data_IF_860439558488
#
_entry.id   IF_860439558488
#
_cell.length_a   1.000
_cell.length_b   1.000
_cell.length_c   1.000
_cell.angle_alpha   90.00
_cell.angle_beta   90.00
_cell.angle_gamma   90.00
#
_symmetry.space_group_name_H-M   'P 1'
#
loop_
_entity.id
_entity.type
_entity.pdbx_description
1 polymer ?
#
# COMPACT_ATOMS: atom_id res chain seq x y z
N UNK A 1 3.66 10.16 17.66
CA UNK A 1 4.80 10.49 18.43
C UNK A 1 5.28 9.65 19.26
N UNK A 2 4.91 9.05 20.08
CA UNK A 2 5.35 8.37 21.11
C UNK A 2 5.64 7.00 20.33
N UNK A 3 5.43 6.51 19.42
CA UNK A 3 5.59 5.80 17.96
C UNK A 3 6.49 5.63 17.30
N UNK A 4 7.56 6.59 17.27
CA UNK A 4 8.49 6.48 16.66
C UNK A 4 9.60 5.64 17.17
N UNK A 5 9.48 5.96 18.55
CA UNK A 5 10.59 5.01 19.58
C UNK A 5 10.38 4.29 20.06
N UNK A 6 8.82 3.40 19.64
CA UNK A 6 8.57 2.46 20.64
C UNK A 6 7.25 1.97 20.39
N UNK A 7 6.97 1.12 19.54
CA UNK A 7 6.11 -0.32 19.06
C UNK A 7 5.17 0.09 19.76
N UNK A 8 5.04 -0.17 21.39
CA UNK A 8 4.77 -0.23 22.15
C UNK A 8 4.36 1.01 22.99
N UNK A 9 3.38 2.12 23.57
CA UNK A 9 3.64 3.73 24.03
C UNK A 9 2.95 3.19 25.53
N UNK A 10 3.76 3.22 26.74
CA UNK A 10 3.24 3.23 27.57
C UNK A 10 2.40 4.21 28.53
N UNK A 11 1.32 4.20 28.69
CA UNK A 11 0.66 5.01 29.23
C UNK A 11 0.94 6.63 30.18
N UNK A 12 1.87 6.51 30.93
CA UNK A 12 2.55 7.82 31.42
C UNK A 12 3.38 8.43 30.32
N UNK A 13 3.75 7.38 29.26
CA UNK A 13 4.36 8.48 28.05
C UNK A 13 3.69 9.44 27.09
N UNK A 14 2.16 8.96 27.20
CA UNK A 14 1.19 9.35 26.66
C UNK A 14 0.68 10.43 26.99
N UNK A 15 0.67 10.32 28.60
CA UNK A 15 -0.35 11.25 29.16
C UNK A 15 1.15 12.34 29.20
N UNK A 16 2.34 12.29 28.78
CA UNK A 16 3.63 13.42 29.14
C UNK A 16 3.42 13.92 27.45
N UNK A 17 3.28 13.34 27.04
CA UNK A 17 2.86 13.79 25.46
C UNK A 17 2.08 14.63 24.77
N UNK A 18 0.93 14.07 25.34
CA UNK A 18 -0.82 15.06 25.25
C UNK A 18 -0.91 16.26 25.49
N UNK A 19 -0.27 16.53 26.81
CA UNK A 19 -0.33 17.69 28.02
C UNK A 19 -1.38 17.97 27.68
N UNK A 20 -3.03 17.25 27.69
CA UNK A 20 -4.28 17.64 27.63
C UNK A 20 -4.53 18.89 28.81
N UNK A 21 -5.40 20.00 28.73
CA UNK A 21 -5.88 20.82 29.56
C UNK A 21 -6.51 20.21 30.91
N UNK A 22 -7.19 18.93 30.88
CA UNK A 22 -7.81 18.16 31.57
C UNK A 22 -7.03 17.40 32.70
N UNK A 23 -5.36 17.19 32.29
CA UNK A 23 -4.65 16.28 32.92
C UNK A 23 -4.38 14.89 32.32
N UNK A 24 -4.30 13.90 33.44
CA UNK A 24 -4.05 12.42 33.35
C UNK A 24 -5.66 12.07 33.02
N UNK A 25 -6.43 12.60 33.88
CA UNK A 25 -7.63 11.90 33.56
C UNK A 25 -8.29 12.47 32.69
N UNK A 26 -8.39 13.41 31.86
CA UNK A 26 -8.77 13.58 30.91
C UNK A 26 -8.06 12.96 29.23
N UNK A 27 -6.45 12.39 29.70
CA UNK A 27 -5.63 11.63 29.04
C UNK A 27 -6.35 9.86 28.62
N UNK A 28 -7.15 9.80 29.68
CA UNK A 28 -7.40 8.37 30.14
C UNK A 28 -8.86 8.33 29.87
N UNK A 29 -10.05 9.09 29.78
CA UNK A 29 -11.14 8.97 29.03
C UNK A 29 -10.87 8.86 27.35
N UNK A 30 -9.83 9.79 26.70
CA UNK A 30 -9.76 9.90 25.35
C UNK A 30 -8.81 8.74 25.26
N UNK A 31 -7.96 7.98 25.72
CA UNK A 31 -7.66 6.68 25.91
C UNK A 31 -8.74 5.40 26.02
N UNK A 32 -9.72 5.44 26.24
CA UNK A 32 -11.00 4.76 26.69
C UNK A 32 -11.58 5.12 25.54
N UNK A 33 -11.73 6.26 24.64
CA UNK A 33 -12.68 6.44 23.87
C UNK A 33 -12.05 5.53 22.53
N UNK A 34 -10.74 6.45 22.20
CA UNK A 34 -10.11 5.55 21.09
C UNK A 34 -9.79 4.11 20.89
N UNK A 35 -9.77 3.01 21.99
CA UNK A 35 -9.47 1.81 22.16
C UNK A 35 -10.97 1.21 21.51
N UNK A 36 -12.03 2.02 22.30
CA UNK A 36 -13.37 1.24 22.49
C UNK A 36 -13.60 1.29 20.39
N UNK A 37 -13.31 2.48 20.08
CA UNK A 37 -13.25 2.65 18.14
C UNK A 37 -12.34 2.05 17.66
N UNK A 38 -10.85 0.61 18.47
CA UNK A 38 -10.48 0.45 17.43
C UNK A 38 -9.40 1.29 17.04
N UNK A 39 -8.71 2.70 17.13
CA UNK A 39 -7.89 3.67 17.15
C UNK A 39 -6.57 3.01 17.38
N UNK A 40 -6.64 2.47 18.41
CA UNK A 40 -5.41 2.32 19.91
C UNK A 40 -5.78 0.76 19.89
N UNK A 41 -5.22 0.18 19.94
CA UNK A 41 -5.09 -1.70 20.72
C UNK A 41 -4.10 -1.09 22.26
N UNK A 42 -4.68 -1.65 23.13
CA UNK A 42 -3.43 -2.41 24.66
C UNK A 42 -3.13 -3.61 24.45
N UNK A 43 -1.84 -3.61 24.08
CA UNK A 43 -1.17 -4.60 24.71
C UNK A 43 -0.27 -4.43 26.01
N UNK A 44 -0.91 -5.82 26.86
CA UNK A 44 -0.92 -6.34 28.12
C UNK A 44 0.43 -7.35 28.03
N UNK A 45 1.55 -7.11 27.61
CA UNK A 45 2.93 -7.99 28.19
C UNK A 45 3.71 -7.93 29.38
N UNK A 46 3.75 -9.24 29.55
CA UNK A 46 4.39 -8.88 31.11
C UNK A 46 5.44 -8.09 31.41
N UNK A 47 6.20 -7.18 30.97
CA UNK A 47 7.26 -6.07 31.30
C UNK A 47 6.25 -5.21 30.79
N UNK A 48 5.12 -4.69 29.65
CA UNK A 48 4.76 -3.85 29.38
C UNK A 48 3.50 -3.30 29.08
N UNK A 49 2.98 -2.58 30.11
CA UNK A 49 1.14 -2.13 29.60
C UNK A 49 0.90 -1.44 29.32
N UNK A 50 0.72 -0.65 27.80
CA UNK A 50 0.57 0.47 27.09
C UNK A 50 -0.06 0.21 25.14
N UNK A 51 -0.15 1.09 24.75
CA UNK A 51 -1.20 1.24 23.50
C UNK A 51 0.04 1.25 22.32
N UNK A 52 -0.76 0.56 21.29
CA UNK A 52 -0.03 0.32 20.42
C UNK A 52 -1.24 1.52 19.36
N UNK A 53 -0.53 2.10 18.13
CA UNK A 53 -1.77 2.94 16.75
C UNK A 53 -2.16 1.64 16.13
N UNK A 54 -3.04 1.45 15.55
CA UNK A 54 -3.72 0.68 14.75
C UNK A 54 -3.78 0.95 13.20
N UNK A 55 -4.37 0.88 12.38
CA UNK A 55 -4.17 1.18 11.17
C UNK A 55 -5.20 1.83 10.63
N UNK A 56 -6.27 1.95 11.17
CA UNK A 56 -7.40 2.71 11.51
C UNK A 56 -7.14 4.12 12.21
N UNK A 57 -6.73 3.78 13.20
CA UNK A 57 -5.80 5.02 13.73
C UNK A 57 -5.09 5.96 13.09
N UNK A 58 -3.92 5.18 12.44
CA UNK A 58 -2.82 6.07 11.54
C UNK A 58 -4.24 6.88 9.96
N UNK A 59 -4.81 5.83 9.68
CA UNK A 59 -5.65 6.48 8.55
C UNK A 59 -6.29 7.92 9.24
N UNK A 60 -7.24 7.24 10.43
CA UNK A 60 -7.85 8.58 10.75
C UNK A 60 -7.21 9.84 11.49
N UNK A 61 -5.84 9.38 11.88
CA UNK A 61 -4.59 10.40 11.69
C UNK A 61 -4.08 11.59 10.24
N UNK A 62 -4.32 10.28 9.23
CA UNK A 62 -4.04 11.08 7.92
C UNK A 62 -5.28 11.97 7.58
N UNK A 63 -6.33 11.40 7.15
CA UNK A 63 -7.93 11.81 6.92
C UNK A 63 -7.93 13.41 7.65
N UNK A 64 -7.73 13.60 9.12
CA UNK A 64 -7.61 15.00 10.18
C UNK A 64 -7.02 15.39 9.90
N UNK A 65 -5.78 15.22 9.28
CA UNK A 65 -4.60 16.44 8.33
C UNK A 65 -4.71 16.34 6.88
N UNK A 66 -5.53 15.86 6.01
CA UNK A 66 -5.98 16.67 4.89
C UNK A 66 -7.21 17.59 5.35
N UNK A 67 -8.10 16.91 6.13
CA UNK A 67 -9.19 18.09 6.51
C UNK A 67 -9.18 19.53 7.11
N UNK A 68 -8.17 19.43 8.03
CA UNK A 68 -7.70 19.83 8.79
C UNK A 68 -6.63 21.73 7.60
N UNK A 69 -6.05 21.07 6.63
CA UNK A 69 -4.86 21.25 5.46
C UNK A 69 -6.25 21.72 4.41
N UNK A 70 -7.67 21.62 4.50
CA UNK A 70 -8.99 21.57 3.63
C UNK A 70 -8.53 20.99 1.72
N UNK A 71 -7.55 19.45 2.04
CA UNK A 71 -6.85 19.13 1.12
C UNK A 71 -8.26 18.35 0.53
N UNK A 72 -9.27 17.83 1.44
CA UNK A 72 -10.29 17.31 1.58
C UNK A 72 -11.72 18.02 2.24
N UNK A 73 -13.23 17.39 2.08
CA UNK A 73 -13.81 17.72 2.98
C UNK A 73 -14.74 16.63 3.40
N UNK A 74 -14.95 15.85 2.04
CA UNK A 74 -15.56 14.34 2.14
C UNK A 74 -15.40 13.16 1.95
N UNK A 75 -15.72 12.16 2.41
CA UNK A 75 -15.09 10.93 1.92
C UNK A 75 -16.25 10.16 1.39
N UNK A 76 -16.27 9.97 -0.01
CA UNK A 76 -17.11 8.78 -0.69
C UNK A 76 -16.94 7.69 -0.77
N UNK A 77 -17.65 6.70 -1.88
CA UNK A 77 -17.33 5.48 -2.30
C UNK A 77 -15.52 4.93 -2.52
N UNK A 78 -15.48 3.98 -1.59
CA UNK A 78 -14.58 2.94 -1.91
C UNK A 78 -14.30 2.19 -3.31
N UNK A 79 -13.13 3.00 -4.66
CA UNK A 79 -13.19 2.52 -5.63
C UNK A 79 -12.75 1.48 -5.89
N UNK A 80 -11.76 1.11 -5.63
CA UNK A 80 -10.64 0.47 -5.55
C UNK A 80 -10.12 -0.36 -4.41
N UNK A 81 -10.11 -1.59 -3.95
CA UNK A 81 -9.50 -2.22 -3.17
C UNK A 81 -8.13 -3.12 -3.95
N UNK A 82 -7.36 -2.31 -3.93
CA UNK A 82 -5.89 -3.42 -4.18
C UNK A 82 -5.74 -4.14 -3.15
N UNK A 83 -4.79 -5.05 -3.72
CA UNK A 83 -3.21 -5.60 -2.37
C UNK A 83 -2.84 -4.48 -1.63
N UNK A 84 -2.40 -3.57 -2.04
CA UNK A 84 -1.55 -2.94 -1.55
C UNK A 84 -1.89 -1.47 -1.39
N UNK A 85 -3.33 -0.68 -1.80
CA UNK A 85 -3.68 0.55 -1.54
C UNK A 85 -5.27 0.07 -1.21
N UNK A 86 -5.73 0.96 -0.45
CA UNK A 86 -6.98 1.17 -0.83
C UNK A 86 -7.23 2.55 -1.76
N UNK A 87 -7.97 2.62 -2.75
CA UNK A 87 -8.36 4.13 -3.77
C UNK A 87 -9.87 4.40 -2.79
N UNK A 88 -10.29 5.35 -2.62
CA UNK A 88 -11.13 6.42 -2.33
C UNK A 88 -11.39 7.74 -3.01
N UNK A 89 -12.63 7.44 -4.01
CA UNK A 89 -12.95 8.81 -4.04
C UNK A 89 -13.33 10.11 -2.39
N UNK A 90 -12.88 11.24 -2.43
CA UNK A 90 -12.99 12.09 -2.11
C UNK A 90 -13.59 13.21 -2.39
N UNK A 91 -14.13 14.68 -1.62
CA UNK A 91 -14.45 15.86 -2.31
C UNK A 91 -13.83 16.79 -1.46
N UNK A 92 -13.38 17.91 -2.09
CA UNK A 92 -13.24 19.17 -1.42
C UNK A 92 -14.32 19.93 -1.11
N UNK A 93 -13.89 21.06 -0.69
CA UNK A 93 -14.89 22.09 0.10
C UNK A 93 -15.91 22.74 -1.29
N UNK A 94 -15.20 22.75 -2.54
CA UNK A 94 -16.15 23.11 -3.82
C UNK A 94 -17.10 21.85 -4.21
N UNK A 95 -16.99 20.74 -4.02
CA UNK A 95 -17.64 19.50 -4.26
C UNK A 95 -16.58 18.65 -5.49
N UNK A 96 -15.93 19.38 -5.95
CA UNK A 96 -14.41 18.83 -6.82
C UNK A 96 -13.94 17.33 -6.77
N UNK A 97 -14.58 16.29 -6.76
CA UNK A 97 -14.30 14.77 -6.81
C UNK A 97 -12.20 14.79 -6.63
N UNK A 98 -11.87 14.47 -6.29
CA UNK A 98 -10.42 13.49 -6.25
C UNK A 98 -10.32 12.18 -5.68
N UNK A 99 -9.06 11.87 -5.72
CA UNK A 99 -8.52 10.50 -5.27
C UNK A 99 -7.76 10.46 -4.00
N UNK A 100 -8.15 9.63 -3.15
CA UNK A 100 -7.39 9.50 -1.57
C UNK A 100 -6.73 7.86 -1.97
N UNK A 101 -5.86 7.93 -1.83
CA UNK A 101 -4.60 6.45 -2.23
C UNK A 101 -4.50 6.22 -0.82
N UNK A 102 -4.89 5.38 -0.16
CA UNK A 102 -4.11 4.67 1.26
C UNK A 102 -2.96 3.47 0.92
N UNK A 103 -1.91 3.79 1.70
CA UNK A 103 -0.99 2.78 1.21
C UNK A 103 -0.93 1.58 2.57
N UNK A 104 -1.23 0.02 1.77
CA UNK A 104 -1.18 -0.99 2.79
C UNK A 104 -0.24 -1.66 2.61
N UNK A 105 0.76 -1.20 2.89
CA UNK A 105 1.99 -2.38 3.15
C UNK A 105 1.41 -3.64 3.86
N UNK A 106 2.02 -4.77 3.80
CA UNK A 106 2.14 -6.11 4.45
C UNK A 106 0.65 -6.86 4.53
N UNK A 107 -0.26 -6.29 3.45
CA UNK A 107 -2.04 -6.85 3.90
C UNK A 107 -1.72 -8.24 3.50
N UNK A 108 -1.37 -8.57 2.20
CA UNK A 108 -0.93 -9.89 1.57
C UNK A 108 -0.05 -10.26 2.66
N UNK A 109 1.00 -10.18 2.81
CA UNK A 109 2.06 -10.75 4.01
C UNK A 109 1.50 -11.67 4.64
N UNK A 110 0.20 -11.45 6.10
CA UNK A 110 -0.16 -12.23 6.52
C UNK A 110 -0.39 -13.63 6.48
N UNK A 111 -0.70 -13.68 4.94
CA UNK A 111 -1.04 -15.48 4.46
C UNK A 111 0.18 -16.46 4.90
N UNK A 112 1.16 -15.92 4.87
CA UNK A 112 2.50 -16.55 5.18
C UNK A 112 3.10 -16.57 6.56
N UNK A 113 2.81 -16.76 7.47
CA UNK A 113 3.08 -16.27 8.99
C UNK A 113 4.55 -16.56 9.05
N UNK A 114 5.04 -17.89 9.07
CA UNK A 114 6.62 -18.08 9.22
C UNK A 114 7.56 -17.51 8.87
N UNK A 115 6.97 -16.74 7.53
CA UNK A 115 8.94 -16.28 7.07
C UNK A 115 8.91 -14.49 7.44
N UNK A 116 7.22 -14.09 7.65
CA UNK A 116 6.97 -12.58 8.05
C UNK A 116 7.39 -12.39 9.66
N UNK A 117 7.43 -13.30 10.64
CA UNK A 117 7.49 -13.34 12.22
C UNK A 117 9.11 -13.40 12.00
N UNK A 118 9.68 -14.06 10.43
CA UNK A 118 11.77 -13.78 10.92
C UNK A 118 11.72 -12.44 10.80
N UNK A 119 11.15 -12.00 9.78
CA UNK A 119 11.22 -10.53 9.08
C UNK A 119 10.94 -9.13 9.86
N UNK A 120 9.86 -9.43 10.51
CA UNK A 120 9.60 -8.68 11.23
C UNK A 120 10.65 -8.34 12.94
N UNK A 121 11.29 -9.98 13.24
CA UNK A 121 12.08 -10.17 14.52
C UNK A 121 13.62 -9.78 14.03
N UNK A 122 13.91 -10.06 12.84
CA UNK A 122 14.96 -9.20 12.02
C UNK A 122 15.43 -8.27 12.40
N UNK A 123 14.66 -7.23 12.13
CA UNK A 123 15.00 -5.77 11.89
C UNK A 123 14.42 -4.74 12.68
N UNK A 124 14.81 -4.07 13.66
CA UNK A 124 14.78 -2.96 14.06
C UNK A 124 14.14 -1.94 13.63
N UNK A 125 13.95 -1.81 11.94
CA UNK A 125 13.78 -0.54 11.20
C UNK A 125 12.79 -1.11 10.51
N UNK A 126 11.46 -0.53 10.91
CA UNK A 126 10.15 -0.09 10.23
C UNK A 126 8.56 -1.33 10.31
N UNK A 127 7.84 -1.00 11.48
CA UNK A 127 6.64 -1.24 11.03
C UNK A 127 6.04 -1.08 9.77
N UNK A 128 4.93 -2.09 9.27
CA UNK A 128 3.95 -1.89 7.76
C UNK A 128 4.21 -0.34 7.51
N UNK A 129 3.32 0.46 9.20
CA UNK A 129 3.02 1.82 8.90
C UNK A 129 4.10 2.89 8.55
N UNK A 130 5.31 1.88 8.63
CA UNK A 130 6.36 2.90 8.32
C UNK A 130 6.96 2.71 7.06
N UNK A 131 6.80 1.45 6.53
CA UNK A 131 7.02 1.49 5.07
C UNK A 131 5.96 1.79 3.99
N UNK A 132 4.52 1.16 4.67
CA UNK A 132 3.51 2.43 3.98
C UNK A 132 3.57 4.06 3.71
N UNK A 133 4.42 4.35 4.67
CA UNK A 133 4.50 6.16 5.04
C UNK A 133 5.79 6.35 3.51
N UNK A 134 6.94 5.64 3.55
CA UNK A 134 7.50 5.53 2.63
C UNK A 134 7.49 5.38 1.42
N UNK A 135 6.46 4.36 1.08
CA UNK A 135 5.71 4.00 -0.06
C UNK A 135 4.83 5.58 -0.49
N UNK A 136 4.16 5.88 0.20
CA UNK A 136 2.83 7.32 0.09
C UNK A 136 4.32 8.69 -0.38
N UNK A 137 5.17 8.77 0.22
CA UNK A 137 6.28 9.73 0.45
C UNK A 137 7.18 9.48 -1.12
N UNK A 138 7.21 8.37 -1.55
CA UNK A 138 8.29 8.20 -2.53
C UNK A 138 6.98 8.20 -3.89
N UNK A 139 6.07 7.98 -3.87
CA UNK A 139 5.20 7.68 -5.12
C UNK A 139 4.82 9.03 -5.17
N UNK A 140 4.37 10.04 -3.79
CA UNK A 140 4.24 11.31 -3.60
C UNK A 140 5.32 12.42 -5.07
N UNK A 141 6.29 11.77 -4.49
CA UNK A 141 7.63 12.36 -4.99
C UNK A 141 7.98 12.72 -6.62
N UNK A 142 7.91 11.31 -6.98
CA UNK A 142 7.67 10.78 -8.16
C UNK A 142 6.64 11.20 -9.03
N UNK A 143 5.35 11.26 -8.50
CA UNK A 143 3.90 12.12 -9.43
C UNK A 143 4.34 13.47 -9.36
N UNK A 144 5.06 14.44 -8.32
CA UNK A 144 5.25 15.51 -8.64
C UNK A 144 6.47 15.55 -9.98
N UNK A 145 7.01 15.01 -9.61
CA UNK A 145 8.11 15.07 -11.06
C UNK A 145 8.24 15.17 -11.91
N UNK A 146 7.41 14.13 -11.89
CA UNK A 146 6.25 14.05 -13.31
C UNK A 146 5.73 14.58 -13.71
N UNK A 147 4.53 15.16 -13.42
CA UNK A 147 4.05 15.67 -13.28
C UNK A 147 4.44 17.29 -13.93
N UNK A 148 5.28 17.92 -13.56
CA UNK A 148 6.36 18.77 -13.27
C UNK A 148 7.19 18.80 -14.78
N UNK A 149 7.46 17.69 -15.14
CA UNK A 149 8.11 17.36 -16.65
C UNK A 149 6.81 16.70 -17.59
N UNK A 150 5.26 17.48 -17.17
CA UNK A 150 4.22 17.01 -18.22
C UNK A 150 4.41 15.97 -18.71
N UNK A 151 4.65 14.45 -17.81
CA UNK A 151 3.71 13.49 -18.02
C UNK A 151 2.42 13.14 -17.85
N UNK A 152 2.13 12.41 -18.54
CA UNK A 152 0.59 12.20 -18.10
C UNK A 152 0.49 11.16 -17.24
N UNK A 153 -0.09 11.93 -15.98
CA UNK A 153 -0.29 11.27 -14.49
C UNK A 153 -1.18 12.16 -13.73
N UNK A 154 -1.53 11.79 -12.69
CA UNK A 154 -2.57 12.40 -11.70
C UNK A 154 -1.49 13.51 -11.31
N UNK A 155 -2.24 14.85 -11.43
CA UNK A 155 -1.65 15.85 -10.46
C UNK A 155 -1.52 15.49 -8.52
N UNK A 156 -1.02 15.37 -8.38
CA UNK A 156 -0.40 15.68 -6.85
C UNK A 156 -0.89 16.80 -6.40
N UNK A 157 -1.81 16.35 -5.76
CA UNK A 157 -2.51 17.34 -4.68
C UNK A 157 -1.74 17.67 -3.66
N UNK A 158 -2.08 16.72 -2.54
CA UNK A 158 -1.47 16.54 -1.22
C UNK A 158 -1.19 15.31 -0.68
N UNK A 159 0.15 15.16 0.27
CA UNK A 159 0.66 13.63 1.14
C UNK A 159 0.51 13.97 2.45
N UNK A 160 0.10 12.90 3.16
CA UNK A 160 0.36 12.96 4.75
C UNK A 160 -0.20 11.46 5.12
N UNK A 161 1.42 11.01 6.03
CA UNK A 161 1.74 9.05 6.46
C UNK A 161 1.70 8.78 5.46
N UNK A 162 1.04 7.62 5.11
CA UNK A 162 0.43 6.87 4.09
C UNK A 162 -0.17 6.91 2.96
N UNK A 163 -0.82 8.32 2.86
CA UNK A 163 -1.92 8.63 2.49
C UNK A 163 -1.58 9.52 0.94
N UNK A 164 -1.89 9.43 -0.28
CA UNK A 164 -1.78 10.60 -1.05
C UNK A 164 -3.41 11.42 -1.61
N UNK A 165 -3.38 12.47 -1.59
CA UNK A 165 -4.62 13.15 -2.31
C UNK A 165 -4.20 13.47 -3.99
N UNK A 166 -4.97 13.24 -4.90
CA UNK A 166 -4.45 13.34 -6.37
C UNK A 166 -5.94 13.58 -7.39
N UNK A 167 -5.52 14.24 -8.09
CA UNK A 167 -7.29 14.52 -8.89
C UNK A 167 -7.62 13.30 -9.69
N UNK A 168 -8.72 12.97 -9.32
CA UNK A 168 -9.39 11.98 -10.09
C UNK A 168 -9.42 12.33 -11.90
N UNK A 169 -8.80 11.22 -12.29
CA UNK A 169 -8.81 10.69 -13.67
C UNK A 169 -9.98 10.31 -14.64
N UNK A 170 -10.61 10.82 -15.47
CA UNK A 170 -12.03 10.15 -16.04
C UNK A 170 -11.21 9.05 -17.07
N UNK A 171 -10.93 8.04 -16.81
CA UNK A 171 -10.41 7.34 -17.61
C UNK A 171 -10.45 5.76 -16.51
N UNK A 172 -10.54 4.64 -17.54
CA UNK A 172 -10.88 3.45 -16.93
C UNK A 172 -9.46 2.30 -17.46
N UNK A 173 -8.97 1.78 -16.51
CA UNK A 173 -7.88 0.81 -16.01
C UNK A 173 -7.81 0.13 -18.24
N UNK A 174 -6.88 -0.02 -18.42
CA UNK A 174 -6.52 -0.81 -19.86
C UNK A 174 -6.63 -1.96 -19.75
N UNK A 175 -6.83 -2.86 -18.79
CA UNK A 175 -7.33 -4.13 -18.45
C UNK A 175 -9.13 -4.15 -19.02
N UNK A 176 -9.54 -2.97 -18.57
CA UNK A 176 -10.86 -3.41 -18.79
C UNK A 176 -11.43 -2.69 -20.36
N UNK A 177 -10.26 -2.34 -21.19
CA UNK A 177 -10.81 -1.70 -22.37
C UNK A 177 -10.69 -2.96 -23.57
N UNK A 178 -11.80 -2.97 -23.91
CA UNK A 178 -12.13 -3.70 -24.57
C UNK A 178 -11.71 -3.99 -26.09
N UNK A 179 -11.97 -2.73 -26.86
CA UNK A 179 -11.73 -2.70 -28.31
C UNK A 179 -10.90 -1.36 -28.22
N UNK A 180 -10.14 -1.48 -29.19
CA UNK A 180 -8.89 -0.23 -29.28
C UNK A 180 -9.10 -0.19 -31.14
N UNK A 181 -9.89 0.51 -31.39
CA UNK A 181 -9.52 0.90 -33.02
C UNK A 181 -8.02 0.72 -33.81
N UNK A 182 -7.30 1.30 -32.97
CA UNK A 182 -5.70 1.06 -33.76
C UNK A 182 -4.86 0.85 -32.37
N UNK A 183 -4.99 -0.87 -32.14
CA UNK A 183 -3.77 -1.10 -30.83
C UNK A 183 -2.11 -1.03 -31.68
N UNK A 184 -2.15 -0.36 -32.82
CA UNK A 184 -0.58 -0.19 -33.16
C UNK A 184 -0.27 1.49 -32.10
N UNK A 185 -1.02 1.95 -33.03
CA UNK A 185 -1.00 3.82 -32.48
C UNK A 185 -0.81 3.70 -30.84
N UNK A 186 -2.17 3.11 -29.91
CA UNK A 186 -2.11 3.07 -28.68
C UNK A 186 -0.49 2.18 -28.14
N UNK A 187 -0.48 1.26 -28.83
CA UNK A 187 1.14 0.64 -28.18
C UNK A 187 2.35 1.33 -28.84
N UNK A 188 2.11 1.92 -29.61
CA UNK A 188 3.61 2.66 -29.64
C UNK A 188 3.33 4.44 -28.97
N UNK A 189 1.91 4.52 -28.35
CA UNK A 189 2.31 5.61 -27.54
C UNK A 189 2.84 5.03 -25.74
N UNK A 190 2.23 4.16 -25.82
CA UNK A 190 3.08 3.13 -24.57
C UNK A 190 4.24 3.13 -24.45
N UNK A 191 4.80 2.30 -25.46
CA UNK A 191 6.16 2.14 -25.48
C UNK A 191 7.25 3.51 -25.59
N UNK A 192 6.42 4.72 -26.38
CA UNK A 192 7.02 5.83 -26.15
C UNK A 192 7.03 6.33 -24.79
N UNK A 193 5.43 6.36 -23.58
CA UNK A 193 6.34 6.16 -22.62
C UNK A 193 7.41 5.95 -21.76
N UNK A 194 7.26 4.64 -21.82
CA UNK A 194 8.81 3.76 -21.77
C UNK A 194 9.97 4.43 -21.70
N UNK A 195 10.31 5.02 -23.07
CA UNK A 195 11.26 5.19 -23.30
C UNK A 195 11.66 6.74 -22.86
N UNK A 196 10.63 7.48 -22.38
CA UNK A 196 10.62 8.83 -22.25
C UNK A 196 10.96 8.85 -20.92
N UNK A 197 10.30 7.90 -19.63
CA UNK A 197 10.77 7.47 -18.83
C UNK A 197 12.27 7.14 -18.29
N UNK A 198 12.92 6.57 -19.63
CA UNK A 198 14.09 6.07 -19.24
C UNK A 198 15.33 6.89 -20.10
N UNK A 199 14.56 8.10 -20.06
CA UNK A 199 15.29 9.47 -20.70
C UNK A 199 15.16 10.14 -19.72
N UNK A 200 14.81 10.55 -18.80
CA UNK A 200 14.47 10.97 -17.58
C UNK A 200 15.19 10.20 -16.49
N UNK A 201 15.78 9.19 -16.68
CA UNK A 201 16.96 8.31 -15.83
C UNK A 201 15.64 7.10 -14.82
N UNK A 202 14.49 6.85 -15.35
CA UNK A 202 13.75 6.36 -14.57
C UNK A 202 13.12 5.08 -15.40
N UNK A 203 12.61 3.84 -14.75
CA UNK A 203 12.04 2.92 -14.88
C UNK A 203 11.12 2.73 -14.15
N UNK A 204 9.79 2.39 -14.78
CA UNK A 204 8.59 2.48 -13.83
C UNK A 204 8.72 1.13 -13.09
N UNK A 205 9.45 -0.39 -13.34
CA UNK A 205 9.26 -1.06 -12.15
C UNK A 205 7.67 -2.24 -12.25
N UNK A 206 6.48 -1.84 -12.80
CA UNK A 206 5.36 -1.94 -12.58
C UNK A 206 4.78 -2.23 -14.01
N UNK A 207 5.22 -1.81 -14.61
CA UNK A 207 4.38 -0.63 -16.23
C UNK A 207 3.57 -2.31 -16.60
N UNK A 208 2.29 -2.28 -16.50
CA UNK A 208 1.52 -2.84 -16.83
C UNK A 208 -0.39 -2.97 -17.05
N UNK A 209 -1.44 -3.34 -17.68
CA UNK A 209 -2.58 -2.82 -17.72
C UNK A 209 -3.56 -2.54 -16.78
N UNK A 210 -2.97 -2.94 -15.52
CA UNK A 210 -3.57 -2.30 -14.14
C UNK A 210 -2.82 -1.00 -14.16
N UNK A 211 -1.89 -0.22 -14.56
CA UNK A 211 -1.31 0.72 -13.78
C UNK A 211 -1.02 1.75 -15.05
N UNK A 212 -1.90 1.41 -16.15
CA UNK A 212 -2.67 2.04 -17.13
C UNK A 212 -3.72 2.43 -17.22
N UNK A 213 -4.49 4.10 -17.25
CA UNK A 213 -5.42 3.97 -17.36
C UNK A 213 -5.87 4.86 -18.72
N UNK A 214 -6.62 4.29 -19.34
CA UNK A 214 -7.12 5.14 -20.48
C UNK A 214 -8.22 6.28 -20.44
N UNK A 215 -7.82 7.38 -21.26
CA UNK A 215 -8.58 8.76 -21.53
C UNK A 215 -9.39 8.22 -22.75
N UNK A 216 -10.48 8.31 -23.09
CA UNK A 216 -11.05 8.66 -23.98
C UNK A 216 -11.53 10.20 -24.83
N UNK A 217 -11.01 10.50 -25.68
CA UNK A 217 -11.28 11.55 -25.97
C UNK A 217 -12.24 11.53 -27.48
N UNK A 218 -13.13 11.99 -27.36
CA UNK A 218 -14.00 12.24 -28.71
C UNK A 218 -13.48 13.08 -29.61
N UNK A 219 -12.88 12.67 -30.85
CA UNK A 219 -12.81 14.09 -31.70
C UNK A 219 -13.57 14.25 -32.87
N UNK A 220 -13.94 15.25 -33.40
CA UNK A 220 -14.56 15.75 -34.81
C UNK A 220 -13.29 15.33 -36.17
N UNK A 221 -13.67 14.38 -37.06
CA UNK A 221 -12.92 14.47 -38.12
C UNK A 221 -13.79 15.76 -39.13
N UNK A 222 -12.79 15.84 -39.80
CA UNK A 222 -13.01 16.81 -40.94
C UNK A 222 -14.01 16.38 -42.32
N UNK A 223 -14.54 15.23 -41.74
CA UNK A 223 -15.65 14.24 -42.92
C UNK A 223 -17.00 14.79 -41.79
N UNK A 224 -16.52 15.08 -40.30
CA UNK A 224 -18.54 15.06 -39.56
C UNK A 224 -18.44 13.52 -38.60
N UNK A 225 -16.95 12.42 -39.32
CA UNK A 225 -17.17 11.25 -38.61
C UNK A 225 -16.65 11.33 -36.68
N UNK A 226 -17.32 10.75 -35.83
CA UNK A 226 -16.66 10.65 -34.17
C UNK A 226 -15.52 9.55 -34.58
N UNK A 227 -14.26 9.77 -33.93
CA UNK A 227 -12.88 9.43 -33.78
C UNK A 227 -12.82 9.51 -32.15
N UNK A 228 -12.60 8.54 -31.95
CA UNK A 228 -12.33 8.59 -30.37
C UNK A 228 -10.46 8.05 -30.30
N UNK A 229 -9.84 9.12 -29.27
CA UNK A 229 -8.47 8.73 -29.22
C UNK A 229 -8.22 8.48 -28.11
N UNK A 230 -7.30 7.59 -27.79
CA UNK A 230 -7.17 6.80 -26.24
C UNK A 230 -5.71 7.41 -26.24
N UNK A 231 -5.61 7.92 -24.56
CA UNK A 231 -4.97 9.00 -24.26
C UNK A 231 -4.10 8.20 -22.77
N UNK A 232 -3.48 7.26 -22.94
CA UNK A 232 -2.56 6.69 -21.60
C UNK A 232 -2.40 7.72 -20.70
N UNK A 233 -2.43 7.67 -19.47
CA UNK A 233 -2.41 8.13 -18.04
C UNK A 233 -1.36 6.86 -16.92
N UNK A 234 -0.42 7.16 -16.64
CA UNK A 234 0.54 6.18 -15.96
C UNK A 234 0.13 6.14 -13.91
N UNK A 235 0.10 5.52 -13.49
CA UNK A 235 -0.37 5.39 -12.55
C UNK A 235 0.37 4.65 -11.16
N UNK A 236 0.47 4.77 -9.78
CA UNK A 236 1.70 3.52 -8.97
C UNK A 236 2.91 3.89 -9.21
N UNK A 237 3.93 4.66 -8.83
CA UNK A 237 4.95 4.87 -8.41
C UNK A 237 5.75 4.52 -7.46
N UNK A 238 5.27 3.71 -6.33
CA UNK A 238 6.74 3.41 -5.36
C UNK A 238 7.78 2.50 -5.88
N UNK A 239 7.34 2.16 -7.02
CA UNK A 239 8.42 0.60 -7.64
C UNK A 239 9.31 1.33 -8.61
N UNK A 240 9.21 2.64 -8.94
CA UNK A 240 10.02 2.99 -9.73
C UNK A 240 11.59 3.30 -9.54
N UNK A 241 12.19 2.38 -10.61
CA UNK A 241 13.70 2.96 -9.96
C UNK A 241 15.01 3.65 -11.11
N UNK A 242 15.66 3.73 -10.61
CA UNK A 242 16.91 4.55 -11.62
C UNK A 242 17.70 3.85 -12.61
N UNK A 243 17.61 4.56 -13.80
CA UNK A 243 18.85 3.81 -14.77
C UNK A 243 19.68 3.08 -14.86
N UNK A 244 20.15 3.57 -13.53
CA UNK A 244 21.54 3.21 -12.75
C UNK A 244 21.80 2.11 -11.66
N UNK A 245 20.29 2.12 -11.74
CA UNK A 245 20.34 0.83 -10.70
C UNK A 245 21.07 -0.61 -11.13
N UNK A 246 21.79 -1.37 -10.36
CA UNK A 246 22.02 -2.94 -10.80
C UNK A 246 21.22 -3.76 -11.76
N UNK A 247 19.95 -3.53 -11.46
CA UNK A 247 18.74 -4.94 -12.35
C UNK A 247 18.54 -3.52 -12.67
N UNK A 248 18.92 -2.71 -13.74
CA UNK A 248 17.98 -2.04 -14.49
C UNK A 248 17.03 -2.52 -15.84
N UNK A 249 17.93 -3.01 -16.31
CA UNK A 249 17.84 -3.95 -17.43
C UNK A 249 17.12 -5.02 -17.43
N UNK A 250 17.06 -5.66 -16.38
CA UNK A 250 15.70 -6.56 -16.15
C UNK A 250 14.69 -5.66 -15.96
N UNK A 251 14.44 -5.12 -15.15
CA UNK A 251 13.05 -4.35 -14.98
C UNK A 251 12.37 -3.47 -16.34
N UNK A 252 13.19 -2.60 -16.73
CA UNK A 252 13.36 -1.69 -18.13
C UNK A 252 12.72 -3.28 -19.48
N UNK A 253 13.43 -4.52 -19.38
CA UNK A 253 12.72 -5.45 -20.39
C UNK A 253 11.75 -6.13 -19.81
N UNK A 254 11.61 -6.26 -18.38
CA UNK A 254 10.32 -6.52 -18.11
C UNK A 254 8.90 -5.58 -18.50
N UNK A 255 8.91 -4.18 -18.29
CA UNK A 255 7.93 -3.45 -17.99
C UNK A 255 7.17 -3.66 -19.64
N UNK A 256 9.05 -3.34 -20.72
CA UNK A 256 8.25 -3.84 -22.20
C UNK A 256 7.88 -5.18 -22.34
N UNK A 257 7.95 -6.08 -21.90
CA UNK A 257 7.79 -7.19 -22.08
C UNK A 257 5.87 -7.54 -21.60
N UNK A 258 5.40 -6.82 -20.43
CA UNK A 258 4.21 -7.12 -19.94
C UNK A 258 3.49 -6.37 -21.14
N UNK A 259 4.04 -5.03 -21.94
CA UNK A 259 3.38 -4.30 -22.65
C UNK A 259 2.91 -5.28 -23.69
N UNK A 260 4.12 -6.00 -24.31
CA UNK A 260 4.18 -6.64 -25.45
C UNK A 260 2.89 -7.99 -25.10
N UNK A 261 3.28 -8.60 -24.24
CA UNK A 261 2.20 -9.99 -23.97
C UNK A 261 0.86 -9.61 -24.18
N UNK A 262 0.75 -8.33 -23.01
CA UNK A 262 -1.04 -7.69 -22.62
C UNK A 262 -1.31 -7.22 -24.65
N UNK A 263 -0.79 -6.61 -25.52
CA UNK A 263 -1.16 -6.37 -26.27
C UNK A 263 -1.61 -8.09 -27.46
N UNK A 264 -0.59 -9.07 -27.49
CA UNK A 264 -0.58 -10.31 -28.26
C UNK A 264 -1.97 -10.94 -27.50
N UNK A 265 -1.78 -10.96 -26.12
CA UNK A 265 -3.32 -11.69 -26.17
C UNK A 265 -4.43 -10.62 -25.88
N UNK A 266 -4.98 -9.75 -25.99
CA UNK A 266 -6.05 -8.67 -25.56
C UNK A 266 -6.75 -8.52 -27.13
N UNK A 267 -5.85 -7.72 -27.88
CA UNK A 267 -5.68 -7.18 -29.47
C UNK A 267 -5.14 -8.15 -30.70
N UNK A 268 -4.67 -9.42 -30.27
CA UNK A 268 -3.87 -9.95 -31.04
C UNK A 268 -2.84 -9.17 -31.67
N UNK A 269 -2.29 -8.23 -31.40
CA UNK A 269 -1.44 -7.49 -31.80
C UNK A 269 -0.07 -7.71 -31.44
N UNK A 270 0.70 -7.62 -32.96
CA UNK A 270 2.24 -7.97 -32.16
C UNK A 270 3.07 -7.51 -33.31
N UNK A 271 3.59 -6.31 -32.65
CA UNK A 271 4.66 -5.06 -33.01
C UNK A 271 5.91 -5.50 -34.53
N UNK A 272 6.08 -4.85 -35.21
CA UNK A 272 7.42 -5.44 -36.34
C UNK A 272 8.48 -4.94 -35.86
N UNK A 273 8.18 -3.87 -34.83
CA UNK A 273 9.57 -3.14 -34.29
C UNK A 273 10.31 -4.27 -33.68
N UNK A 274 11.41 -4.47 -33.89
CA UNK A 274 12.37 -5.28 -32.74
C UNK A 274 12.27 -4.70 -32.02
N UNK A 275 12.66 -4.82 -30.42
CA UNK A 275 13.66 -3.72 -29.07
C UNK A 275 11.96 -2.84 -28.45
N UNK A 276 12.00 -1.96 -27.95
CA UNK A 276 12.85 -0.97 -27.47
C UNK A 276 14.00 -2.39 -26.22
N UNK A 277 15.28 -2.10 -27.01
CA UNK A 277 16.36 -2.41 -25.58
C UNK A 277 16.86 -1.97 -25.45
N UNK A 278 17.02 -1.88 -23.61
CA UNK A 278 17.77 -1.15 -22.63
C UNK A 278 18.99 -0.71 -22.71
N UNK A 279 19.61 -1.36 -23.48
CA UNK A 279 21.39 -0.47 -23.99
C UNK A 279 20.53 0.09 -24.83
N UNK A 280 19.93 0.64 -25.67
CA UNK A 280 20.07 2.11 -26.81
C UNK A 280 19.20 3.04 -25.80
N UNK A 281 17.95 2.67 -24.73
CA UNK A 281 17.53 3.50 -23.94
C UNK A 281 18.49 3.62 -23.33
N UNK A 282 19.32 3.38 -22.71
CA UNK A 282 20.35 3.98 -21.99
C UNK A 282 21.35 4.98 -22.45
N UNK A 283 21.83 4.85 -23.70
CA UNK A 283 22.73 5.73 -24.89
C UNK A 283 22.20 6.65 -24.92
N UNK A 284 20.55 6.75 -24.87
CA UNK A 284 19.88 8.00 -25.45
C UNK A 284 19.52 8.92 -23.80
N UNK A 285 19.27 8.21 -22.77
CA UNK A 285 19.59 8.98 -21.63
C UNK A 285 20.81 9.68 -21.63
N UNK A 286 21.85 9.26 -21.79
CA UNK A 286 23.22 9.78 -21.82
C UNK A 286 23.56 10.53 -22.82
N UNK A 287 22.88 10.63 -23.69
CA UNK A 287 22.84 11.84 -25.13
C UNK A 287 21.80 12.80 -24.49
N UNK A 288 20.66 13.04 -24.32
CA UNK A 288 19.71 13.78 -23.80
C UNK A 288 19.77 14.65 -22.98
N UNK A 289 19.67 16.35 -22.77
CA UNK A 289 20.16 16.76 -21.96
C UNK A 289 18.73 16.87 -20.79
N UNK A 290 17.78 15.73 -20.58
CA UNK A 290 16.53 16.11 -19.73
C UNK A 290 17.24 16.16 -18.36
N UNK A 291 16.31 16.11 -17.34
CA UNK A 291 16.38 16.03 -16.17
C UNK A 291 15.82 15.12 -15.70
N UNK A 292 17.01 14.87 -14.87
CA UNK A 292 17.67 13.19 -14.01
C UNK A 292 16.57 13.17 -12.77
N UNK A 293 15.17 12.90 -13.30
CA UNK A 293 14.41 12.71 -12.28
C UNK A 293 14.18 11.89 -10.98
N UNK A 294 15.12 10.79 -11.03
CA UNK A 294 15.79 9.66 -10.40
C UNK A 294 16.89 10.71 -9.30
N UNK A 295 17.24 11.63 -9.64
CA UNK A 295 18.58 12.18 -8.88
C UNK A 295 17.74 13.51 -7.67
N UNK A 296 16.39 14.21 -8.42
CA UNK A 296 15.37 14.64 -7.95
C UNK A 296 14.50 14.22 -7.01
N UNK A 297 14.00 13.00 -7.01
CA UNK A 297 13.66 11.56 -5.47
C UNK A 297 14.49 12.14 -4.99
N UNK A 298 15.32 11.21 -5.04
CA UNK A 298 16.71 11.28 -3.77
C UNK A 298 17.00 12.44 -2.80
N UNK A 299 17.13 13.60 -3.61
CA UNK A 299 16.94 15.21 -3.15
C UNK A 299 15.68 15.77 -2.23
N UNK A 300 14.57 15.21 -2.47
CA UNK A 300 13.24 15.24 -1.27
C UNK A 300 13.06 14.52 -0.20
N UNK A 301 14.45 14.45 -0.03
CA UNK A 301 14.54 13.91 1.59
C UNK A 301 15.07 12.15 2.25
N UNK A 302 14.92 11.15 1.20
CA UNK A 302 14.67 10.23 1.12
C UNK A 302 16.44 9.56 1.55
N UNK A 303 16.37 9.23 2.61
CA UNK A 303 17.78 8.24 2.86
C UNK A 303 18.29 7.14 2.48
N UNK A 304 18.87 7.02 2.09
CA UNK A 304 19.98 5.66 1.44
C UNK A 304 19.30 4.34 2.66
N UNK A 305 19.03 4.36 3.55
CA UNK A 305 18.39 3.39 4.72
C UNK A 305 16.88 3.18 4.17
N UNK A 306 16.21 4.29 4.52
CA UNK A 306 14.87 4.53 3.43
C UNK A 306 14.37 3.45 2.21
N UNK A 307 15.46 3.88 1.32
CA UNK A 307 15.41 3.50 0.02
C UNK A 307 15.56 1.91 -0.12
N UNK A 308 16.71 1.74 0.49
CA UNK A 308 16.35 -0.06 1.07
C UNK A 308 15.64 -0.81 1.61
N UNK A 309 15.54 0.25 2.59
CA UNK A 309 14.08 -0.83 3.26
C UNK A 309 12.67 -1.07 2.83
N UNK A 310 11.72 0.04 1.97
CA UNK A 310 11.33 0.00 1.06
C UNK A 310 11.29 -0.97 -0.29
N UNK A 311 12.62 -1.02 -1.00
CA UNK A 311 12.76 -1.38 -1.98
C UNK A 311 12.79 -3.25 -1.44
N UNK A 312 13.28 -3.61 -0.36
CA UNK A 312 13.24 -4.73 0.13
C UNK A 312 11.97 -5.45 0.85
N UNK A 313 11.23 -4.47 0.98
CA UNK A 313 9.36 -4.55 1.16
C UNK A 313 9.28 -4.98 -0.05
N UNK A 314 9.26 -4.23 -0.94
CA UNK A 314 8.71 -3.88 -2.60
C UNK A 314 9.48 -5.88 -3.11
N UNK A 315 10.24 -6.04 -3.15
CA UNK A 315 11.39 -7.32 -4.00
C UNK A 315 10.75 -8.51 -3.11
N UNK A 316 10.71 -8.65 -2.04
CA UNK A 316 9.92 -9.90 -1.59
C UNK A 316 8.63 -10.27 -1.86
N UNK A 317 8.08 -9.08 -2.22
CA UNK A 317 6.26 -8.90 -2.68
C UNK A 317 6.36 -9.33 -4.39
N UNK A 318 7.53 -9.03 -5.27
CA UNK A 318 7.52 -9.18 -6.60
C UNK A 318 7.50 -11.19 -6.43
N UNK A 319 8.39 -11.20 -6.03
CA UNK A 319 8.84 -12.79 -5.64
C UNK A 319 7.40 -13.49 -5.43
N UNK A 320 6.06 -13.25 -4.97
CA UNK A 320 5.25 -13.88 -5.27
C UNK A 320 4.42 -13.84 -6.29
N UNK A 321 4.54 -13.07 -7.06
CA UNK A 321 3.86 -12.84 -8.30
C UNK A 321 4.33 -13.44 -9.05
N UNK A 322 4.95 -14.59 -9.42
CA UNK A 322 6.08 -15.40 -10.21
C UNK A 322 5.09 -16.91 -9.75
N UNK A 323 4.10 -17.07 -9.76
CA UNK A 323 3.47 -18.51 -9.76
C UNK A 323 2.58 -18.52 -11.05
N UNK A 324 2.84 -19.19 -11.96
CA UNK A 324 2.36 -18.84 -13.60
C UNK A 324 1.12 -20.01 -13.30
N UNK A 325 -0.32 -20.28 -12.61
CA UNK A 325 -0.77 -20.97 -12.72
C UNK A 325 -2.59 -20.06 -12.73
N UNK A 326 -3.52 -20.61 -13.76
CA UNK A 326 -4.72 -19.97 -14.37
C UNK A 326 -5.64 -19.00 -13.59
N UNK A 327 -5.44 -18.17 -14.54
CA UNK A 327 -7.06 -17.16 -14.52
C UNK A 327 -8.34 -17.94 -14.50
N UNK A 328 -8.82 -18.11 -13.25
CA UNK A 328 -10.42 -18.78 -12.85
C UNK A 328 -10.67 -17.53 -11.63
N UNK A 329 -10.84 -16.19 -11.39
CA UNK A 329 -11.25 -15.69 -10.65
C UNK A 329 -12.50 -15.82 -10.91
N UNK A 330 -13.73 -16.39 -10.50
CA UNK A 330 -15.33 -16.00 -10.21
C UNK A 330 -15.37 -15.24 -9.39
N UNK A 331 -16.25 -14.18 -9.06
CA UNK A 331 -16.36 -13.19 -8.30
C UNK A 331 -17.61 -13.87 -7.52
N UNK A 332 -16.64 -14.10 -5.77
CA UNK A 332 -17.51 -14.41 -4.71
C UNK A 332 -16.92 -13.11 -4.12
N UNK A 333 -18.31 -12.14 -3.27
CA UNK A 333 -18.50 -11.05 -2.67
C UNK A 333 -18.21 -12.05 -1.02
N UNK A 334 -17.23 -11.64 -0.30
CA UNK A 334 -16.92 -11.86 0.82
C UNK A 334 -17.34 -10.86 1.75
N UNK A 335 -18.35 -10.75 2.34
CA UNK A 335 -18.60 -9.93 3.89
C UNK A 335 -17.20 -9.86 4.41
N UNK A 336 -17.06 -8.34 5.17
CA UNK A 336 -15.77 -8.27 5.96
C UNK A 336 -16.39 -9.41 7.52
N UNK A 337 -15.87 -10.54 8.12
CA UNK A 337 -15.88 -10.73 9.61
C UNK A 337 -14.73 -10.22 9.85
N UNK A 338 -14.63 -8.99 10.91
CA UNK A 338 -13.25 -8.63 11.71
C UNK A 338 -13.44 -9.97 12.66
N UNK A 339 -12.20 -10.29 12.61
CA UNK A 339 -11.37 -11.43 13.34
C UNK A 339 -10.48 -10.47 14.63
N UNK A 340 -11.09 -9.93 15.74
CA UNK A 340 -10.57 -9.53 17.01
C UNK A 340 -10.15 -11.23 17.58
N UNK A 341 -8.42 -11.12 17.46
CA UNK A 341 -8.32 -11.71 18.36
C UNK A 341 -7.90 -11.42 20.18
N UNK A 342 -9.27 -11.67 20.97
CA UNK A 342 -9.10 -11.23 22.22
C UNK A 342 -7.99 -12.86 22.46
N UNK A 343 -6.60 -12.40 23.05
CA UNK A 343 -6.10 -13.97 23.87
C UNK A 343 -6.20 -13.95 25.34
N UNK A 344 -7.20 -14.35 25.43
CA UNK A 344 -7.63 -15.15 26.98
C UNK A 344 -6.40 -15.60 27.77
N UNK A 345 -5.77 -14.96 28.67
CA UNK A 345 -4.75 -15.79 29.49
C UNK A 345 -5.59 -16.28 30.53
N UNK A 346 -4.94 -18.31 30.41
CA UNK A 346 -5.21 -18.70 31.22
C UNK A 346 -4.70 -18.45 32.78
N UNK A 347 -4.91 -18.65 33.65
CA UNK A 347 -3.97 -18.23 34.81
C UNK A 347 -3.80 -19.71 35.40
N UNK A 348 -2.74 -19.90 35.67
CA UNK A 348 -2.11 -21.53 36.50
C UNK A 348 -1.67 -20.07 37.77
N UNK A 349 -2.42 -20.78 39.21
CA UNK A 349 -1.75 -20.00 40.36
C UNK A 349 -1.09 -21.32 40.55
N UNK A 350 0.06 -20.83 41.35
CA UNK A 350 0.59 -21.15 42.51
C UNK A 350 0.16 -22.38 43.20
N UNK A 351 0.59 -23.53 43.66
CA UNK A 351 -0.21 -24.35 44.89
C UNK A 351 0.94 -25.01 45.40
N UNK A 352 1.77 -25.14 46.61
CA UNK A 352 2.62 -26.47 46.95
C UNK A 352 2.43 -27.43 46.58
N UNK A 353 3.22 -28.20 46.86
CA UNK A 353 3.13 -30.10 46.96
C UNK A 353 4.41 -30.28 47.89
N UNK A 354 3.98 -30.24 49.22
CA UNK A 354 4.29 -31.19 50.76
C UNK A 354 4.37 -31.76 50.52
N UNK A 355 4.94 -32.83 51.02
CA UNK A 355 5.14 -34.35 51.15
C UNK A 355 4.34 -35.62 51.49
N UNK A 356 3.68 -36.18 51.31
CA UNK A 356 3.36 -37.75 51.93
C UNK A 356 3.65 -38.43 52.97
N UNK A 357 3.09 -38.68 54.10
CA UNK A 357 3.09 -39.32 55.48
C UNK A 357 1.52 -40.25 55.66
N UNK A 358 1.30 -41.08 55.51
CA UNK A 358 -0.28 -41.80 55.82
C UNK A 358 -0.46 -41.43 57.05
N UNK A 359 -1.75 -42.10 57.35
CA UNK A 359 -2.32 -42.88 58.10
C UNK A 359 -3.01 -44.29 57.54
N UNK A 360 -3.27 -45.07 57.95
CA UNK A 360 -4.34 -46.10 57.93
C UNK A 360 -5.57 -45.68 58.73
N UNK A 361 -6.77 -46.26 58.24
CA UNK A 361 -7.78 -46.86 58.74
C UNK A 361 -8.68 -47.64 58.15
N UNK A 362 -9.59 -48.60 58.53
CA UNK A 362 -10.23 -49.17 58.36
C UNK A 362 -12.18 -49.47 57.62
N UNK A 363 -12.06 -50.30 56.44
CA UNK A 363 -13.58 -50.63 56.01
C UNK A 363 -14.26 -50.95 56.90
N UNK A 364 -16.03 -50.18 56.55
CA UNK A 364 -17.02 -50.70 56.64
C UNK A 364 -18.03 -50.32 55.41
N UNK A 365 -18.85 -51.15 54.96
CA UNK A 365 -20.08 -51.61 53.97
C UNK A 365 -20.90 -50.58 54.68
N UNK A 366 -22.44 -50.69 53.99
CA UNK A 366 -22.99 -49.93 52.87
C UNK A 366 -24.40 -49.37 53.49
N UNK A 367 -24.94 -48.86 51.96
CA UNK A 367 -26.52 -48.61 51.88
C UNK A 367 -26.69 -47.22 51.88
N UNK A 368 -27.36 -46.52 50.72
CA UNK A 368 -28.33 -47.05 50.13
C UNK A 368 -29.71 -46.31 49.76
N UNK A 369 -30.37 -46.32 48.73
CA UNK A 369 -31.45 -45.29 48.32
C UNK A 369 -31.48 -43.81 48.20
N UNK A 370 -31.27 -43.69 46.91
CA UNK A 370 -32.94 -43.31 46.02
C UNK A 370 -33.45 -42.40 46.60
N UNK A 371 -33.24 -41.56 44.79
CA UNK A 371 -34.72 -40.73 44.54
C UNK A 371 -34.05 -38.66 44.51
N UNK A 372 -34.15 -38.41 43.27
CA UNK A 372 -35.45 -37.66 42.54
C UNK A 372 -35.23 -36.19 43.36
N UNK A 373 -35.02 -34.99 42.61
CA UNK A 373 -35.42 -34.64 41.64
C UNK A 373 -34.70 -33.88 41.00
#
# INVERSE_FOLDING_TARGET
>A
MGSKNHDIVPTPLIEKIARLRGGASGVHKSISALAKVGLIGRVKEAKYDGYRLTYGGLDYLALHTHASRKDLYSVGTRIGVGKESDIMVVADETGTQKVLKIHRLGRISFRTVKANRDYLKKRASGSWMYLSRLAAMKEFAFMKALHEEGFPVPTPLAQSRHTIVMTLVDAFPLRQIAIVPDPAILYAKLIDLILRFASHGLIHGDYNEFNILIKEVKLTAEDGGELVRLDPVVIDFPQMVSMEHQNAEMYFDRDVECIKRFFQRRFHFTSTTPGPFFKDAKKTMAKNDCNRLDAAVEASGFTKKMLKDLEAAIKERGASKESPEDDNEQDESEENDEADDDEESQSSGSANSDNAASPNFPDDEPGGSRQLN
#
